data_IF_935455151317
#
_entry.id   IF_935455151317
#
_cell.length_a   1.000
_cell.length_b   1.000
_cell.length_c   1.000
_cell.angle_alpha   90.00
_cell.angle_beta   90.00
_cell.angle_gamma   90.00
#
_symmetry.space_group_name_H-M   'P 1'
#
loop_
_entity.id
_entity.type
_entity.pdbx_description
1 polymer ?
#
# COMPACT_ATOMS: atom_id res chain seq x y z
N UNK A 1 -7.48 7.47 26.09
CA UNK A 1 -8.15 6.73 25.63
C UNK A 1 -9.42 6.73 24.65
N UNK A 2 -9.75 8.00 25.22
CA UNK A 2 -11.03 8.78 23.74
C UNK A 2 -10.62 8.40 22.46
N UNK A 3 -9.28 9.07 22.06
CA UNK A 3 -8.29 8.59 20.66
C UNK A 3 -8.27 7.32 20.17
N UNK A 4 -7.86 6.00 21.00
CA UNK A 4 -7.71 5.25 20.79
C UNK A 4 -9.24 4.67 20.27
N UNK A 5 -10.65 4.85 21.01
CA UNK A 5 -12.01 4.49 20.67
C UNK A 5 -12.25 5.02 19.67
N UNK A 6 -12.18 6.17 19.22
CA UNK A 6 -12.54 6.73 18.31
C UNK A 6 -11.90 6.83 17.24
N UNK A 7 -10.58 6.48 17.02
CA UNK A 7 -9.61 5.51 15.90
C UNK A 7 -10.47 3.93 15.84
N UNK A 8 -10.71 3.14 16.32
CA UNK A 8 -10.87 1.81 16.30
C UNK A 8 -12.42 1.61 15.69
N UNK A 9 -13.36 2.53 16.19
CA UNK A 9 -14.75 2.85 15.98
C UNK A 9 -14.33 3.42 14.44
N UNK A 10 -13.65 4.52 14.19
CA UNK A 10 -13.88 4.50 12.46
C UNK A 10 -13.17 3.67 11.86
N UNK A 11 -12.16 2.75 12.51
CA UNK A 11 -11.85 1.63 11.44
C UNK A 11 -12.61 0.51 11.68
N UNK A 12 -14.19 0.36 12.24
CA UNK A 12 -14.53 -0.70 11.73
C UNK A 12 -15.65 -0.32 10.89
N UNK A 13 -16.17 1.04 10.95
CA UNK A 13 -17.15 1.89 10.05
C UNK A 13 -16.28 1.53 8.74
N UNK A 14 -15.38 1.71 8.72
CA UNK A 14 -14.39 1.91 6.55
C UNK A 14 -14.04 0.47 6.91
N UNK A 15 -13.77 -0.42 7.53
CA UNK A 15 -13.20 -1.39 7.04
C UNK A 15 -14.23 -2.58 6.79
N UNK A 16 -15.80 -2.54 7.08
CA UNK A 16 -16.38 -3.54 6.58
C UNK A 16 -17.28 -3.23 4.93
N UNK A 17 -17.25 -2.10 4.69
CA UNK A 17 -16.97 -1.59 3.30
C UNK A 17 -16.83 -1.92 2.56
N UNK A 18 -15.36 -1.50 2.77
CA UNK A 18 -14.43 -1.66 2.04
C UNK A 18 -13.74 -3.21 2.12
N UNK A 19 -13.74 -3.92 2.80
CA UNK A 19 -14.02 -5.32 2.52
C UNK A 19 -15.08 -5.82 1.65
N UNK A 20 -16.18 -5.37 1.95
CA UNK A 20 -17.09 -5.48 0.83
C UNK A 20 -16.92 -5.57 -0.45
N UNK A 21 -16.47 -4.01 -0.56
CA UNK A 21 -16.03 -4.20 -2.26
C UNK A 21 -14.90 -4.51 -2.52
N UNK A 22 -14.08 -4.95 -1.92
CA UNK A 22 -12.92 -5.80 -2.00
C UNK A 22 -13.19 -7.21 -2.71
N UNK A 23 -14.27 -7.62 -1.97
CA UNK A 23 -15.06 -8.83 -1.79
C UNK A 23 -15.33 -8.98 -3.21
N UNK A 24 -16.30 -8.13 -4.05
CA UNK A 24 -16.69 -8.04 -5.17
C UNK A 24 -15.78 -7.72 -5.95
N UNK A 25 -14.59 -6.82 -6.12
CA UNK A 25 -13.39 -7.03 -6.79
C UNK A 25 -13.40 -8.36 -6.77
N UNK A 26 -12.54 -9.43 -5.90
CA UNK A 26 -12.16 -10.70 -6.01
C UNK A 26 -13.12 -11.89 -6.48
N UNK A 27 -14.38 -11.54 -6.37
CA UNK A 27 -15.05 -12.59 -7.25
C UNK A 27 -15.70 -11.79 -8.45
N UNK A 28 -15.28 -11.36 -9.23
CA UNK A 28 -15.51 -10.79 -10.77
C UNK A 28 -17.11 -10.12 -10.63
N UNK A 29 -17.50 -9.70 -9.40
CA UNK A 29 -18.76 -8.89 -9.75
C UNK A 29 -18.91 -7.63 -9.62
N UNK A 30 -19.77 -6.73 -10.59
CA UNK A 30 -20.14 -5.49 -10.80
C UNK A 30 -19.78 -4.34 -9.38
N UNK A 31 -18.97 -3.72 -10.00
CA UNK A 31 -18.32 -2.39 -9.05
C UNK A 31 -19.11 -0.58 -9.63
N UNK A 32 -19.51 -0.29 -8.54
CA UNK A 32 -19.09 1.24 -9.28
C UNK A 32 -18.13 1.98 -9.88
N UNK A 33 -17.10 1.07 -9.66
CA UNK A 33 -15.73 1.75 -10.05
C UNK A 33 -15.35 1.25 -11.96
N UNK A 34 -16.29 0.13 -12.65
CA UNK A 34 -15.94 -0.65 -13.26
C UNK A 34 -16.12 0.19 -14.54
N UNK A 35 -16.80 1.17 -14.31
CA UNK A 35 -17.42 2.03 -15.32
C UNK A 35 -16.31 3.21 -15.83
N UNK A 36 -15.35 3.43 -14.86
CA UNK A 36 -14.24 4.55 -14.97
C UNK A 36 -13.17 3.38 -15.34
N UNK A 37 -13.01 2.01 -14.86
CA UNK A 37 -11.28 1.81 -14.97
C UNK A 37 -11.60 0.35 -15.86
N UNK A 38 -12.48 -0.21 -16.32
CA UNK A 38 -12.65 -0.88 -17.38
C UNK A 38 -12.45 -0.54 -18.80
N UNK A 39 -12.13 0.73 -19.31
CA UNK A 39 -11.26 1.20 -20.20
C UNK A 39 -9.93 0.98 -19.90
N UNK A 40 -9.73 1.51 -18.90
CA UNK A 40 -8.09 1.39 -18.45
C UNK A 40 -7.12 -0.08 -18.74
N UNK A 41 -8.14 -1.04 -17.85
CA UNK A 41 -7.68 -2.25 -17.62
C UNK A 41 -7.92 -2.72 -18.81
N UNK A 42 -8.48 -2.53 -19.95
CA UNK A 42 -8.61 -3.08 -21.13
C UNK A 42 -7.18 -2.59 -22.30
N UNK A 43 -6.85 -1.28 -21.94
CA UNK A 43 -6.08 -1.13 -22.13
C UNK A 43 -4.66 -1.24 -21.81
N UNK A 44 -4.36 -1.39 -20.69
CA UNK A 44 -3.38 -1.99 -19.81
C UNK A 44 -3.16 -3.65 -20.36
N UNK A 45 -4.52 -4.56 -20.22
CA UNK A 45 -4.67 -6.04 -20.92
C UNK A 45 -3.73 -6.26 -21.93
N UNK A 46 -4.11 -5.04 -23.03
CA UNK A 46 -3.72 -5.07 -24.67
C UNK A 46 -2.02 -5.16 -24.62
N UNK A 47 -1.67 -3.72 -23.73
CA UNK A 47 -0.37 -3.15 -23.99
C UNK A 47 0.50 -4.57 -23.13
N UNK A 48 0.57 -5.32 -22.09
CA UNK A 48 0.84 -5.98 -21.51
C UNK A 48 0.67 -7.43 -21.90
N UNK A 49 -0.16 -7.72 -22.63
CA UNK A 49 -0.40 -8.93 -23.59
C UNK A 49 -1.51 -9.83 -22.75
N UNK A 50 -2.16 -9.37 -21.85
CA UNK A 50 -2.30 -9.95 -20.22
C UNK A 50 -3.85 -10.39 -20.74
N UNK A 51 -3.87 -12.28 -21.02
CA UNK A 51 -4.93 -12.75 -21.42
C UNK A 51 -5.40 -13.76 -20.39
N UNK A 52 -6.68 -13.37 -20.42
CA UNK A 52 -7.40 -13.82 -19.63
C UNK A 52 -7.98 -15.37 -18.94
N UNK A 53 -8.38 -15.65 -18.63
CA UNK A 53 -8.33 -17.25 -18.24
C UNK A 53 -7.82 -17.41 -16.37
N UNK A 54 -8.29 -18.52 -15.70
CA UNK A 54 -8.02 -18.99 -14.83
C UNK A 54 -6.59 -19.40 -14.90
N UNK A 55 -5.53 -19.47 -14.23
CA UNK A 55 -4.56 -19.95 -13.67
C UNK A 55 -4.36 -20.99 -12.59
N UNK A 56 -3.66 -22.04 -12.94
CA UNK A 56 -3.18 -23.21 -12.23
C UNK A 56 -2.48 -22.67 -10.99
N UNK A 57 -2.52 -23.25 -9.70
CA UNK A 57 -1.46 -22.62 -8.22
C UNK A 57 0.02 -22.09 -9.11
N UNK A 58 0.40 -23.34 -9.69
CA UNK A 58 2.05 -23.20 -10.76
C UNK A 58 2.11 -21.71 -11.40
N UNK A 59 1.54 -21.80 -12.11
CA UNK A 59 1.41 -20.85 -13.01
C UNK A 59 0.89 -19.23 -12.88
N UNK A 60 -0.05 -19.14 -11.65
CA UNK A 60 0.10 -17.89 -10.36
C UNK A 60 1.03 -17.60 -9.71
N UNK A 61 1.51 -18.70 -9.27
CA UNK A 61 3.12 -18.55 -8.36
C UNK A 61 4.41 -17.98 -9.52
N UNK A 62 4.46 -18.92 -10.04
CA UNK A 62 5.74 -18.26 -11.07
C UNK A 62 4.98 -17.01 -12.35
N UNK A 63 4.09 -16.76 -12.04
CA UNK A 63 3.62 -14.89 -13.12
C UNK A 63 3.78 -13.94 -12.06
N UNK A 64 4.02 -14.45 -10.46
CA UNK A 64 4.14 -13.86 -9.19
C UNK A 64 5.44 -13.39 -9.37
N UNK A 65 6.25 -14.38 -9.18
CA UNK A 65 7.53 -14.19 -8.76
C UNK A 65 8.43 -13.55 -9.91
N UNK A 66 7.78 -14.23 -11.81
CA UNK A 66 8.58 -13.28 -12.47
C UNK A 66 7.98 -12.50 -12.80
N UNK A 67 7.37 -11.67 -12.47
CA UNK A 67 6.80 -10.46 -12.25
C UNK A 67 7.36 -9.62 -11.78
N UNK A 68 7.71 -10.16 -10.01
CA UNK A 68 8.64 -9.41 -9.09
C UNK A 68 10.10 -8.97 -9.51
N UNK A 69 10.49 -10.73 -10.13
CA UNK A 69 11.67 -10.27 -10.45
C UNK A 69 12.32 -9.27 -11.55
N UNK A 70 11.50 -9.52 -12.52
CA UNK A 70 11.49 -7.84 -13.58
C UNK A 70 11.54 -6.67 -12.99
N UNK A 71 10.35 -6.36 -12.07
CA UNK A 71 10.38 -5.20 -11.56
C UNK A 71 11.92 -4.84 -10.60
N UNK A 72 12.39 -5.99 -10.06
CA UNK A 72 13.33 -5.62 -9.13
C UNK A 72 14.59 -5.40 -10.32
N UNK A 73 14.75 -5.93 -10.94
CA UNK A 73 15.92 -5.93 -12.11
C UNK A 73 16.02 -4.38 -12.90
N UNK A 74 14.55 -3.89 -13.30
CA UNK A 74 14.25 -3.00 -13.98
C UNK A 74 15.01 -1.74 -12.64
N UNK A 75 13.96 -1.76 -11.58
CA UNK A 75 14.35 -0.96 -10.03
C UNK A 75 15.64 -0.16 -9.49
N UNK A 76 16.06 -1.81 -10.03
CA UNK A 76 17.76 -1.97 -9.95
C UNK A 76 18.69 -0.79 -11.03
N UNK A 77 18.29 -1.30 -11.69
CA UNK A 77 18.73 0.11 -12.95
C UNK A 77 18.60 1.32 -12.77
N UNK A 78 17.52 1.49 -12.65
CA UNK A 78 17.15 2.52 -11.92
C UNK A 78 17.93 3.24 -10.84
N UNK A 79 17.91 3.17 -9.94
CA UNK A 79 18.64 3.70 -9.09
C UNK A 79 20.36 3.77 -8.94
N UNK A 80 20.77 2.72 -10.19
CA UNK A 80 22.22 3.16 -10.32
C UNK A 80 22.40 4.20 -11.45
N UNK A 81 21.70 4.54 -12.04
CA UNK A 81 21.68 5.37 -12.76
C UNK A 81 21.04 6.95 -12.62
N UNK A 82 20.42 6.88 -11.27
CA UNK A 82 19.42 7.92 -11.13
C UNK A 82 20.36 9.52 -10.81
N UNK A 83 21.17 9.42 -11.20
CA UNK A 83 21.94 10.73 -11.47
C UNK A 83 22.07 11.11 -12.85
N UNK A 84 21.51 11.00 -13.77
CA UNK A 84 21.32 10.64 -14.87
C UNK A 84 19.78 11.78 -15.69
N UNK A 85 19.37 10.60 -14.67
CA UNK A 85 17.70 11.48 -14.80
C UNK A 85 17.38 12.36 -15.00
N UNK A 86 15.89 12.79 -15.30
CA UNK A 86 15.31 14.31 -14.77
C UNK A 86 14.93 13.83 -13.79
N UNK A 87 13.96 15.04 -13.62
CA UNK A 87 13.79 15.24 -11.99
C UNK A 87 14.55 15.18 -10.79
N UNK A 88 15.94 15.82 -10.99
CA UNK A 88 16.59 15.72 -10.01
C UNK A 88 17.28 16.92 -10.18
N UNK A 89 16.77 17.54 -8.88
CA UNK A 89 16.91 18.76 -9.12
C UNK A 89 18.14 19.39 -8.08
N UNK A 90 18.02 17.83 -6.95
CA UNK A 90 19.46 18.26 -5.56
C UNK A 90 20.20 17.84 -6.35
N UNK A 91 20.63 16.86 -7.70
CA UNK A 91 22.24 16.71 -7.82
C UNK A 91 22.12 15.40 -7.63
N UNK A 92 21.27 14.60 -6.97
CA UNK A 92 21.55 12.95 -6.63
C UNK A 92 22.62 12.36 -7.27
N UNK A 93 23.33 11.73 -7.13
CA UNK A 93 24.66 10.39 -7.53
C UNK A 93 23.07 9.16 -7.99
N UNK A 94 24.47 8.73 -8.67
CA UNK A 94 23.65 6.95 -8.58
C UNK A 94 24.06 5.99 -6.82
N UNK A 95 23.02 5.47 -6.84
CA UNK A 95 23.18 4.78 -5.99
C UNK A 95 24.01 3.57 -5.76
N UNK A 96 24.99 3.10 -4.66
CA UNK A 96 25.95 1.98 -4.74
C UNK A 96 25.11 0.98 -4.37
N UNK A 97 25.80 -0.07 -4.99
CA UNK A 97 25.57 -1.10 -5.61
C UNK A 97 24.81 -2.03 -4.69
N UNK A 98 25.44 -2.35 -4.11
CA UNK A 98 24.72 -3.08 -2.54
C UNK A 98 23.79 -2.55 -1.84
N UNK A 99 23.80 -0.92 -1.76
CA UNK A 99 22.40 -0.41 -1.06
C UNK A 99 21.37 -0.37 -2.70
N UNK A 100 21.59 -0.40 -3.49
CA UNK A 100 20.75 -0.57 -4.54
C UNK A 100 20.08 -1.86 -4.69
N UNK A 101 20.39 -2.62 -4.62
CA UNK A 101 20.22 -4.38 -3.91
C UNK A 101 19.17 -4.31 -2.83
N UNK A 102 19.61 -3.70 -1.61
CA UNK A 102 19.31 -4.33 -0.66
C UNK A 102 17.65 -3.52 -0.77
N UNK A 103 17.98 -2.03 -1.16
CA UNK A 103 16.37 -1.40 -1.04
C UNK A 103 15.53 -1.95 -2.03
N UNK A 104 15.68 -2.63 -3.28
CA UNK A 104 14.85 -2.89 -4.45
C UNK A 104 14.22 -4.30 -3.87
N UNK A 105 15.25 -5.02 -3.14
CA UNK A 105 14.39 -6.57 -2.87
C UNK A 105 13.45 -6.30 -1.12
N UNK A 106 14.15 -4.93 -0.64
CA UNK A 106 13.35 -4.48 0.78
C UNK A 106 11.68 -4.37 -0.04
N UNK A 107 12.45 -3.22 -1.09
CA UNK A 107 10.56 -2.73 -1.89
C UNK A 107 10.00 -3.43 -2.16
N UNK A 108 10.31 -4.51 -3.45
CA UNK A 108 9.31 -5.74 -3.63
C UNK A 108 8.86 -6.54 -3.10
N UNK A 109 9.47 -7.36 -2.03
CA UNK A 109 9.13 -8.19 -1.07
C UNK A 109 8.13 -7.46 0.16
N UNK A 110 7.73 -6.01 0.13
CA UNK A 110 6.86 -5.05 1.36
C UNK A 110 7.79 -4.91 2.75
N UNK A 111 9.07 -5.28 2.60
CA UNK A 111 9.60 -5.37 3.80
C UNK A 111 10.30 -3.66 4.45
N UNK A 112 10.11 -3.01 3.16
CA UNK A 112 10.88 -1.63 3.47
C UNK A 112 11.18 -1.01 3.73
N UNK A 113 12.68 -2.30 4.54
CA UNK A 113 13.56 -1.20 5.59
C UNK A 113 14.60 -0.38 4.59
N UNK A 114 15.03 0.75 5.05
CA UNK A 114 15.82 1.91 4.58
C UNK A 114 17.17 1.91 5.10
N UNK A 115 17.94 1.86 4.57
CA UNK A 115 19.23 2.27 5.03
C UNK A 115 19.54 3.24 4.35
N UNK A 116 19.41 4.54 3.73
CA UNK A 116 19.47 5.22 3.21
C UNK A 116 18.75 6.69 3.79
N UNK A 117 18.68 7.99 4.02
CA UNK A 117 17.73 8.93 3.91
C UNK A 117 17.33 9.49 2.64
N UNK A 118 16.19 9.46 2.33
CA UNK A 118 15.78 9.39 0.62
C UNK A 118 15.76 10.61 0.06
N UNK A 119 15.66 12.25 0.97
CA UNK A 119 15.82 13.11 0.56
C UNK A 119 17.37 13.68 0.06
N UNK A 120 18.23 12.74 0.16
CA UNK A 120 19.32 13.00 0.15
C UNK A 120 20.24 11.34 -0.51
N UNK A 121 19.74 10.38 -0.48
CA UNK A 121 20.43 8.97 -1.47
C UNK A 121 19.48 9.12 -2.64
N UNK A 122 18.31 9.91 -2.75
CA UNK A 122 17.41 9.65 -4.21
C UNK A 122 16.44 10.75 -4.52
N UNK A 123 16.73 10.76 -6.29
CA UNK A 123 16.29 11.60 -7.07
C UNK A 123 14.90 10.98 -7.21
N UNK A 124 13.95 12.48 -7.45
CA UNK A 124 12.73 12.61 -7.55
C UNK A 124 12.11 11.33 -8.35
N UNK A 125 12.94 11.55 -10.12
CA UNK A 125 12.21 10.26 -10.18
C UNK A 125 13.04 8.78 -9.99
N UNK A 126 13.76 8.73 -9.03
CA UNK A 126 13.79 7.64 -8.50
C UNK A 126 13.06 7.04 -7.53
N UNK A 127 12.19 8.10 -6.66
CA UNK A 127 11.68 8.20 -5.97
C UNK A 127 10.00 7.70 -6.17
N UNK A 128 9.73 8.50 -7.50
CA UNK A 128 8.62 8.32 -8.25
C UNK A 128 8.26 7.08 -9.12
N UNK A 129 9.47 6.68 -9.93
CA UNK A 129 10.03 5.17 -10.54
C UNK A 129 9.93 4.25 -10.16
N UNK A 130 10.54 3.81 -9.03
CA UNK A 130 10.74 3.08 -8.16
C UNK A 130 10.08 2.75 -7.16
N UNK A 131 10.48 3.95 -5.58
CA UNK A 131 9.93 3.74 -4.03
C UNK A 131 8.40 3.37 -4.75
N UNK A 132 7.78 4.89 -5.01
CA UNK A 132 6.39 4.63 -5.08
C UNK A 132 5.66 3.53 -6.18
N UNK A 133 6.49 3.29 -7.01
CA UNK A 133 5.91 2.40 -7.85
C UNK A 133 6.03 0.87 -7.27
N UNK A 134 7.20 0.48 -6.44
CA UNK A 134 7.16 -0.59 -5.64
C UNK A 134 6.14 -0.97 -4.90
N UNK A 135 5.78 0.26 -3.81
CA UNK A 135 4.98 0.74 -2.66
C UNK A 135 3.55 -0.09 -3.24
N UNK A 136 2.99 0.44 -4.33
CA UNK A 136 2.06 -0.43 -5.59
C UNK A 136 2.21 -1.20 -5.70
N UNK A 137 3.31 -2.55 -6.12
CA UNK A 137 2.90 -3.26 -7.45
C UNK A 137 3.47 -4.37 -6.13
N UNK A 138 4.08 -3.92 -4.59
CA UNK A 138 4.42 -4.90 -3.91
C UNK A 138 3.05 -5.07 -3.11
N UNK A 139 2.21 -4.31 -2.88
CA UNK A 139 1.30 -4.49 -2.00
C UNK A 139 0.28 -4.72 -2.88
N UNK A 140 0.14 -4.77 -4.33
CA UNK A 140 -0.75 -5.26 -5.26
C UNK A 140 -0.75 -6.87 -5.45
N UNK A 141 0.62 -7.54 -5.32
CA UNK A 141 1.31 -8.84 -5.69
C UNK A 141 0.93 -9.65 -4.00
N UNK A 142 0.91 -9.23 -3.24
CA UNK A 142 0.54 -9.19 -1.71
C UNK A 142 -1.16 -9.44 -1.21
N UNK A 143 -2.01 -8.49 -2.34
CA UNK A 143 -3.04 -8.83 -2.20
C UNK A 143 -3.65 -9.63 -3.39
N UNK A 144 -3.10 -9.93 -4.47
CA UNK A 144 -3.35 -10.92 -5.36
C UNK A 144 -2.83 -12.57 -4.62
N UNK A 145 -1.93 -12.62 -3.96
CA UNK A 145 -1.58 -13.83 -3.45
C UNK A 145 -3.22 -14.16 -2.16
N UNK A 146 -2.96 -13.20 -1.46
CA UNK A 146 -4.08 -13.09 -0.73
C UNK A 146 -5.44 -13.77 -1.35
N UNK A 147 -5.80 -13.12 -2.20
CA UNK A 147 -6.91 -13.55 -2.76
C UNK A 147 -7.22 -14.84 -3.45
N UNK A 148 -6.19 -15.29 -4.13
CA UNK A 148 -5.82 -16.15 -4.61
C UNK A 148 -5.80 -17.41 -3.77
N UNK A 149 -5.22 -17.11 -2.69
CA UNK A 149 -5.51 -18.03 -1.23
C UNK A 149 -6.95 -18.32 -0.68
N UNK A 150 -7.52 -16.89 -0.62
CA UNK A 150 -8.88 -16.78 -0.37
C UNK A 150 -10.12 -17.75 -1.73
N UNK A 151 -9.56 -17.86 -2.43
CA UNK A 151 -10.43 -18.14 -3.60
C UNK A 151 -10.21 -19.99 -3.48
N UNK A 152 -8.86 -20.28 -3.50
CA UNK A 152 -9.04 -21.60 -2.76
C UNK A 152 -9.23 -22.15 -1.96
N UNK A 153 -8.58 -21.77 -0.32
CA UNK A 153 -9.83 -22.35 0.64
C UNK A 153 -11.16 -22.28 0.75
N UNK A 154 -12.20 -21.48 -0.64
CA UNK A 154 -13.32 -20.97 -0.74
C UNK A 154 -13.85 -22.68 -1.81
N UNK A 155 -13.08 -23.13 -2.51
CA UNK A 155 -13.43 -24.03 -3.54
C UNK A 155 -13.44 -23.26 -4.94
N UNK A 156 -13.04 -22.33 -4.81
CA UNK A 156 -13.50 -21.18 -6.36
C UNK A 156 -11.78 -21.50 -6.98
N UNK A 157 -11.79 -21.25 -8.61
CA UNK A 157 -10.90 -20.76 -9.38
C UNK A 157 -9.74 -19.94 -8.56
N UNK A 158 -8.61 -20.02 -8.94
CA UNK A 158 -7.50 -18.80 -8.40
C UNK A 158 -7.26 -17.95 -9.21
N UNK A 159 -8.30 -17.62 -10.58
CA UNK A 159 -7.77 -16.04 -11.06
C UNK A 159 -6.48 -16.34 -11.71
N UNK A 160 -6.57 -15.08 -12.34
CA UNK A 160 -5.62 -14.63 -12.96
C UNK A 160 -4.17 -13.05 -12.27
N UNK A 161 -3.15 -13.70 -12.09
CA UNK A 161 -2.64 -12.67 -11.46
C UNK A 161 -2.10 -11.49 -11.34
N UNK A 162 -2.26 -11.31 -13.38
CA UNK A 162 -1.94 -9.83 -14.07
C UNK A 162 -3.39 -9.57 -13.85
N UNK A 163 -4.24 -9.94 -13.78
CA UNK A 163 -5.64 -9.32 -13.78
C UNK A 163 -5.78 -8.89 -12.41
N UNK A 164 -5.69 -9.72 -11.43
CA UNK A 164 -5.78 -8.98 -9.98
C UNK A 164 -4.76 -7.95 -9.84
N UNK A 165 -3.38 -7.80 -10.10
CA UNK A 165 -2.64 -7.20 -9.98
C UNK A 165 -3.15 -5.09 -10.81
N UNK A 166 -3.59 -6.18 -11.63
CA UNK A 166 -4.18 -4.66 -12.82
C UNK A 166 -5.50 -4.03 -11.82
N UNK A 167 -6.18 -5.04 -11.29
CA UNK A 167 -7.38 -4.63 -11.07
C UNK A 167 -7.40 -3.99 -9.30
N UNK A 168 -6.64 -4.36 -8.62
CA UNK A 168 -6.44 -3.87 -7.20
C UNK A 168 -5.86 -2.43 -7.04
N UNK A 169 -4.58 -2.35 -8.42
CA UNK A 169 -4.14 -1.13 -8.42
C UNK A 169 -5.41 -0.10 -8.72
N UNK A 170 -5.95 -0.42 -9.74
CA UNK A 170 -7.01 0.33 -10.68
C UNK A 170 -8.03 0.94 -9.57
N UNK A 171 -8.92 0.35 -9.39
CA UNK A 171 -9.89 0.38 -8.47
C UNK A 171 -9.75 0.51 -6.69
N UNK A 172 -8.91 0.08 -6.23
CA UNK A 172 -8.07 0.06 -4.51
C UNK A 172 -7.66 1.30 -4.34
N UNK A 173 -6.19 0.74 -4.62
CA UNK A 173 -4.96 1.23 -4.39
C UNK A 173 -4.58 2.64 -4.98
N UNK A 174 -5.10 3.09 -5.87
CA UNK A 174 -4.67 4.27 -6.95
C UNK A 174 -5.95 5.42 -6.33
N UNK A 175 -7.03 5.10 -6.59
CA UNK A 175 -8.33 6.20 -6.46
C UNK A 175 -8.05 6.30 -4.76
N UNK A 176 -7.39 5.56 -3.90
CA UNK A 176 -7.68 5.67 -2.20
C UNK A 176 -6.36 6.49 -1.56
N UNK A 177 -4.99 6.69 -2.72
CA UNK A 177 -3.88 7.05 -2.33
C UNK A 177 -4.07 8.29 -3.24
N UNK A 178 -4.41 8.69 -4.26
CA UNK A 178 -4.99 9.78 -4.39
C UNK A 178 -6.08 10.73 -3.21
N UNK A 179 -7.02 10.29 -2.94
CA UNK A 179 -7.53 10.67 -1.55
C UNK A 179 -7.12 10.93 -0.74
N UNK A 180 -6.23 9.90 -0.36
CA UNK A 180 -5.27 10.07 1.30
C UNK A 180 -4.28 11.32 0.85
N UNK A 181 -3.33 11.24 -0.08
CA UNK A 181 -2.34 12.15 -0.88
C UNK A 181 -2.96 13.52 -0.64
N UNK A 182 -4.25 14.18 -0.98
CA UNK A 182 -4.80 14.98 -1.11
C UNK A 182 -5.41 15.45 0.22
N UNK A 183 -5.49 14.51 1.48
CA UNK A 183 -6.09 15.09 2.57
C UNK A 183 -4.88 15.26 3.59
N UNK A 184 -3.35 14.65 3.04
CA UNK A 184 -2.01 14.82 3.82
C UNK A 184 -1.93 16.40 3.27
N UNK A 185 -1.62 16.41 1.90
CA UNK A 185 -1.55 17.70 1.63
C UNK A 185 -2.29 19.15 2.36
N UNK A 186 -3.62 18.85 2.46
CA UNK A 186 -4.44 19.90 2.90
C UNK A 186 -4.07 19.81 5.08
N UNK A 187 -3.27 18.59 5.35
CA UNK A 187 -2.74 18.69 6.71
C UNK A 187 -1.01 19.58 6.39
N UNK A 188 -0.58 20.13 5.37
CA UNK A 188 0.66 20.32 5.02
C UNK A 188 1.66 19.58 4.99
N UNK A 189 1.19 18.09 4.10
CA UNK A 189 2.51 17.30 4.08
C UNK A 189 3.23 17.90 2.33
N UNK A 190 4.36 18.32 2.26
CA UNK A 190 4.45 18.27 0.83
C UNK A 190 4.32 17.44 -0.18
N UNK A 191 4.44 18.36 -1.48
CA UNK A 191 3.98 17.97 -2.56
C UNK A 191 4.31 18.70 -3.72
N UNK A 192 5.43 18.77 -4.29
CA UNK A 192 6.18 19.14 -5.11
C UNK A 192 7.37 18.43 -5.51
N UNK A 193 7.84 19.23 -7.19
CA UNK A 193 9.27 18.93 -7.81
C UNK A 193 10.29 19.79 -7.72
N UNK A 194 9.97 21.10 -6.95
CA UNK A 194 10.78 21.78 -6.38
C UNK A 194 12.33 21.09 -6.10
N UNK A 195 13.20 21.58 -6.11
CA UNK A 195 15.08 21.35 -5.35
C UNK A 195 14.72 21.70 -3.95
N UNK A 196 15.08 21.17 -2.90
CA UNK A 196 15.28 21.69 -1.50
C UNK A 196 15.33 23.39 -1.75
N UNK A 197 14.85 23.76 -0.22
CA UNK A 197 14.64 25.16 -0.37
C UNK A 197 15.71 25.59 0.85
N UNK A 198 16.95 26.46 0.51
CA UNK A 198 17.88 26.99 1.52
C UNK A 198 16.73 28.33 1.83
N UNK A 199 17.28 28.06 3.37
CA UNK A 199 16.76 29.22 4.52
C UNK A 199 18.03 29.47 5.52
N UNK A 200 18.05 31.38 5.89
CA UNK A 200 18.53 31.30 6.57
C UNK A 200 18.44 30.96 8.17
N UNK A 201 18.87 30.75 9.30
CA UNK A 201 18.38 29.94 10.43
C UNK A 201 18.52 31.54 11.30
N UNK A 202 18.31 31.79 12.38
CA UNK A 202 18.31 32.49 13.66
C UNK A 202 19.68 33.13 13.98
N UNK A 203 20.33 31.89 13.74
CA UNK A 203 21.93 32.17 14.02
C UNK A 203 22.41 32.71 13.22
N UNK A 204 22.30 32.94 11.96
CA UNK A 204 22.55 33.14 10.51
C UNK A 204 23.36 32.45 9.94
N UNK A 205 23.05 30.71 10.36
CA UNK A 205 23.48 29.92 9.20
C UNK A 205 22.95 29.78 8.07
N UNK A 206 23.17 28.85 6.90
CA UNK A 206 22.24 28.38 5.97
C UNK A 206 21.85 27.29 6.38
N UNK A 207 20.56 26.77 6.43
CA UNK A 207 19.98 25.25 6.18
C UNK A 207 19.07 24.81 4.90
N UNK A 208 19.17 23.65 4.53
CA UNK A 208 18.34 23.32 3.52
C UNK A 208 17.06 22.61 3.99
N UNK A 209 15.74 22.93 3.45
CA UNK A 209 14.89 22.24 4.21
C UNK A 209 14.75 21.28 2.52
N UNK A 210 14.60 19.66 2.95
CA UNK A 210 14.15 19.18 2.09
C UNK A 210 13.13 19.04 1.45
N UNK A 211 12.55 19.06 0.46
CA UNK A 211 11.07 18.96 -0.39
C UNK A 211 11.01 18.07 -1.35
N UNK A 212 9.60 17.66 -2.06
CA UNK A 212 9.52 16.54 -2.89
C UNK A 212 8.38 15.88 -2.97
N UNK A 213 8.14 15.10 -3.63
CA UNK A 213 6.71 14.27 -3.69
C UNK A 213 6.75 13.47 -2.03
N UNK A 214 6.24 14.17 -1.36
CA UNK A 214 6.06 13.57 -0.03
C UNK A 214 5.02 12.70 0.12
N UNK A 215 3.69 13.86 0.13
CA UNK A 215 2.48 12.90 0.06
C UNK A 215 2.16 11.73 -0.90
N UNK A 216 2.55 12.15 -2.13
CA UNK A 216 1.80 10.90 -2.76
C UNK A 216 2.68 9.88 -2.68
N UNK A 217 3.78 9.69 -1.50
CA UNK A 217 5.03 8.62 -1.33
C UNK A 217 3.79 8.52 0.12
N UNK A 218 3.76 8.87 0.77
CA UNK A 218 3.13 9.01 2.23
C UNK A 218 2.02 8.38 1.96
N UNK A 219 1.28 8.86 0.94
CA UNK A 219 0.02 7.88 0.39
C UNK A 219 -0.46 6.51 0.88
N UNK A 220 0.50 6.04 -0.31
CA UNK A 220 0.61 4.92 -0.79
C UNK A 220 1.36 3.81 0.13
N UNK A 221 2.21 4.31 0.92
CA UNK A 221 3.16 3.89 2.13
C UNK A 221 1.84 3.28 2.81
N UNK A 222 0.92 4.01 3.50
CA UNK A 222 0.17 3.64 4.39
C UNK A 222 -0.89 2.52 4.11
N UNK A 223 -1.63 2.73 2.93
CA UNK A 223 -2.41 2.03 1.96
C UNK A 223 -2.00 0.64 1.72
N UNK A 224 -0.63 0.84 1.22
CA UNK A 224 0.14 -0.75 0.97
C UNK A 224 1.18 -1.41 2.06
N UNK A 225 0.51 -1.02 3.48
CA UNK A 225 1.11 -1.29 4.42
C UNK A 225 2.80 -1.67 4.52
N UNK A 226 2.94 -0.74 3.60
CA UNK A 226 5.00 -0.58 3.22
C UNK A 226 5.37 0.15 4.58
N UNK A 227 6.77 0.31 4.41
CA UNK A 227 7.87 0.63 5.67
C UNK A 227 8.69 1.93 5.00
N UNK A 228 9.13 3.06 5.86
CA UNK A 228 10.06 3.81 5.64
C UNK A 228 9.37 4.96 5.19
N UNK A 229 10.21 5.45 3.88
CA UNK A 229 9.26 7.15 3.69
C UNK A 229 9.56 7.62 2.68
N UNK A 230 9.65 9.05 2.91
CA UNK A 230 10.46 9.90 1.69
C UNK A 230 11.47 10.22 2.76
N UNK A 231 11.84 10.62 3.84
CA UNK A 231 13.07 10.74 4.28
C UNK A 231 13.56 9.45 5.03
N UNK A 232 13.24 8.24 4.81
CA UNK A 232 13.01 6.97 5.59
C UNK A 232 13.25 7.35 7.43
N UNK A 233 12.22 7.62 7.75
CA UNK A 233 11.83 7.93 8.93
C UNK A 233 10.55 7.57 9.77
N UNK A 234 10.07 6.60 8.53
CA UNK A 234 8.89 5.74 9.31
C UNK A 234 7.65 6.93 9.98
N UNK A 235 7.12 7.74 9.40
CA UNK A 235 6.46 9.36 9.39
C UNK A 235 6.86 9.93 10.66
N UNK A 236 7.88 10.17 11.32
CA UNK A 236 8.16 10.57 12.75
C UNK A 236 8.60 11.84 12.39
N UNK A 237 8.58 12.26 10.86
CA UNK A 237 9.24 14.03 10.76
C UNK A 237 7.89 15.05 10.38
N UNK A 238 8.52 16.24 10.44
CA UNK A 238 7.25 16.72 10.75
C UNK A 238 6.22 16.79 9.37
N UNK A 239 7.61 16.92 8.08
CA UNK A 239 6.87 16.82 6.69
C UNK A 239 6.44 15.74 6.33
N UNK A 240 6.46 14.53 7.00
CA UNK A 240 5.69 13.33 6.50
C UNK A 240 4.35 13.40 7.27
N UNK A 241 4.20 13.49 8.84
CA UNK A 241 3.34 14.19 9.67
C UNK A 241 2.74 14.88 10.34
N UNK A 242 2.39 16.06 9.99
CA UNK A 242 2.72 17.86 10.46
C UNK A 242 1.69 17.63 11.78
N UNK A 243 0.26 16.48 11.72
CA UNK A 243 -0.61 16.94 12.15
C UNK A 243 -1.12 15.83 13.38
N UNK A 244 -1.89 15.72 14.27
CA UNK A 244 -2.80 14.84 15.00
C UNK A 244 -3.76 13.56 13.85
N UNK A 245 -4.30 14.76 12.76
CA UNK A 245 -5.24 14.44 12.54
C UNK A 245 -4.35 14.02 11.13
N UNK A 246 -3.32 14.09 10.31
CA UNK A 246 -2.52 13.78 9.57
C UNK A 246 -2.38 11.84 10.13
N UNK A 247 -1.82 12.12 11.18
CA UNK A 247 -1.38 10.98 11.65
C UNK A 247 -2.52 9.57 12.05
N UNK A 248 -3.73 10.50 12.59
CA UNK A 248 -4.73 9.33 12.23
C UNK A 248 -5.59 9.01 11.06
N UNK A 249 -5.60 9.62 9.95
CA UNK A 249 -5.03 9.48 8.52
C UNK A 249 -4.33 8.20 8.52
N UNK A 250 -3.25 8.41 8.30
CA UNK A 250 -2.27 7.08 8.34
C UNK A 250 -2.21 6.06 8.83
N UNK A 251 -2.77 6.05 10.35
CA UNK A 251 -3.16 4.70 11.26
C UNK A 251 -4.30 3.79 10.57
N UNK A 252 -5.31 4.90 9.89
CA UNK A 252 -6.55 4.48 9.52
C UNK A 252 -5.89 3.92 8.09
N UNK A 253 -5.58 4.32 7.40
CA UNK A 253 -4.94 4.30 5.77
C UNK A 253 -4.27 2.87 5.73
N UNK A 254 -3.27 2.81 6.82
CA UNK A 254 -2.45 1.61 7.18
C UNK A 254 -3.45 0.24 7.81
N UNK A 255 -4.25 0.16 8.31
CA UNK A 255 -5.02 -0.59 8.75
C UNK A 255 -5.95 -1.30 7.79
N UNK A 256 -7.00 -0.31 6.98
CA UNK A 256 -7.68 -0.20 6.41
C UNK A 256 -7.73 -1.52 5.10
N UNK A 257 -7.00 -2.13 4.56
CA UNK A 257 -6.70 -2.93 3.21
C UNK A 257 -6.56 -4.41 4.45
N UNK A 258 -5.70 -4.24 5.19
CA UNK A 258 -5.40 -5.86 5.89
C UNK A 258 -6.53 -6.14 6.25
N UNK A 259 -7.48 -5.22 7.34
CA UNK A 259 -8.82 -5.45 7.90
C UNK A 259 -9.98 -5.59 6.78
N UNK A 260 -9.47 -5.14 5.73
CA UNK A 260 -10.99 -4.93 4.69
C UNK A 260 -10.64 -6.56 4.11
N UNK A 261 -9.45 -7.70 3.77
CA UNK A 261 -9.00 -8.97 4.00
C UNK A 261 -9.79 -9.74 4.68
N UNK A 262 -10.03 -9.68 6.48
CA UNK A 262 -10.27 -10.58 6.74
C UNK A 262 -11.70 -10.24 6.34
N UNK A 263 -12.79 -8.85 6.22
CA UNK A 263 -14.10 -9.37 6.00
C UNK A 263 -13.98 -9.98 4.38
N UNK A 264 -13.05 -10.09 3.77
CA UNK A 264 -13.43 -10.54 2.23
C UNK A 264 -13.40 -12.00 2.29
N UNK A 265 -12.28 -12.50 3.15
CA UNK A 265 -12.09 -13.83 3.23
C UNK A 265 -13.46 -14.23 3.84
N UNK A 266 -14.28 -13.46 5.13
CA UNK A 266 -15.14 -14.58 5.87
C UNK A 266 -16.03 -14.43 4.84
N UNK A 267 -16.65 -13.65 3.52
CA UNK A 267 -17.26 -13.78 2.90
C UNK A 267 -17.37 -14.81 1.55
N UNK A 268 -16.34 -14.56 1.20
CA UNK A 268 -16.12 -15.72 0.16
C UNK A 268 -16.13 -17.32 1.00
N UNK A 269 -15.93 -17.64 2.40
CA UNK A 269 -16.40 -18.81 3.20
C UNK A 269 -17.46 -18.72 3.37
N UNK A 270 -18.32 -17.80 3.86
CA UNK A 270 -19.55 -17.95 3.82
C UNK A 270 -20.46 -18.23 2.92
N UNK A 271 -20.26 -18.07 1.40
CA UNK A 271 -21.01 -18.27 0.09
C UNK A 271 -20.89 -19.62 -0.27
N UNK A 272 -19.27 -20.41 0.29
CA UNK A 272 -19.11 -21.93 0.05
C UNK A 272 -20.40 -22.76 0.90
N UNK A 273 -20.87 -21.96 1.33
CA UNK A 273 -21.89 -23.22 2.69
C UNK A 273 -23.59 -22.76 1.99
N UNK A 274 -23.90 -21.77 1.16
CA UNK A 274 -24.96 -21.48 0.63
C UNK A 274 -25.05 -21.71 -0.97
N UNK A 275 -25.26 -23.08 -1.42
CA UNK A 275 -25.75 -22.79 -2.78
C UNK A 275 -27.29 -22.87 -2.57
N UNK A 276 -27.60 -23.14 -1.86
CA UNK A 276 -29.35 -22.83 -1.86
C UNK A 276 -29.51 -22.50 -0.48
N UNK A 277 -30.41 -21.15 -1.10
CA UNK A 277 -31.42 -20.11 -0.36
C UNK A 277 -30.79 -18.56 -0.47
N UNK A 278 -31.61 -17.55 -0.70
CA UNK A 278 -31.99 -16.27 -0.44
C UNK A 278 -31.80 -15.46 1.14
N UNK A 279 -30.23 -15.68 1.95
CA UNK A 279 -30.20 -15.36 3.31
C UNK A 279 -29.41 -14.40 2.82
N UNK A 280 -29.79 -12.99 3.48
CA UNK A 280 -29.29 -11.72 3.54
C UNK A 280 -27.57 -11.85 3.80
N UNK A 281 -26.35 -11.05 3.16
CA UNK A 281 -25.45 -11.16 3.22
C UNK A 281 -25.23 -11.09 4.85
N UNK A 282 -24.42 -11.47 5.40
CA UNK A 282 -23.67 -10.92 6.54
C UNK A 282 -22.85 -10.04 6.80
N UNK A 283 -22.89 -9.37 7.53
CA UNK A 283 -21.57 -7.95 7.58
C UNK A 283 -19.92 -8.24 7.08
N UNK A 284 -19.16 -9.91 7.85
CA UNK A 284 -18.14 -9.92 7.55
C UNK A 284 -18.11 -12.12 7.44
N UNK A 285 -19.18 -12.15 7.58
CA UNK A 285 -18.98 -13.59 7.82
C UNK A 285 -18.55 -14.45 8.97
N UNK A 286 -18.68 -15.75 9.43
CA UNK A 286 -18.74 -16.45 10.73
C UNK A 286 -17.14 -16.18 11.00
N UNK A 287 -16.74 -16.97 9.92
CA UNK A 287 -14.93 -16.66 9.97
C UNK A 287 -14.37 -15.96 10.10
N UNK A 288 -14.81 -14.90 9.60
CA UNK A 288 -14.16 -13.30 9.54
C UNK A 288 -14.33 -12.94 10.69
N UNK A 289 -15.42 -12.80 11.23
CA UNK A 289 -15.73 -12.54 12.79
C UNK A 289 -14.57 -12.96 13.92
N UNK A 290 -14.47 -14.28 13.59
CA UNK A 290 -13.38 -15.11 14.48
C UNK A 290 -12.08 -14.67 14.61
N UNK A 291 -11.49 -14.36 13.33
CA UNK A 291 -10.26 -14.11 13.32
C UNK A 291 -10.46 -12.87 13.34
N UNK A 292 -11.14 -11.59 13.39
CA UNK A 292 -11.13 -10.70 13.73
C UNK A 292 -11.54 -10.29 15.21
N UNK A 293 -12.31 -11.07 15.92
CA UNK A 293 -12.07 -11.02 17.04
C UNK A 293 -10.62 -11.44 18.08
N UNK A 294 -10.05 -12.50 16.99
CA UNK A 294 -8.49 -12.93 17.58
C UNK A 294 -7.80 -11.60 17.52
N UNK A 295 -7.81 -11.33 16.61
CA UNK A 295 -6.88 -10.42 16.58
C UNK A 295 -7.18 -8.54 17.19
N UNK A 296 -8.00 -8.47 17.44
CA UNK A 296 -8.55 -7.15 18.54
C UNK A 296 -8.21 -7.96 20.16
N UNK A 297 -8.85 -9.26 20.30
CA UNK A 297 -8.00 -9.93 21.79
C UNK A 297 -6.61 -9.72 21.89
N UNK A 298 -5.51 -9.87 20.64
CA UNK A 298 -4.17 -10.17 20.93
C UNK A 298 -3.84 -8.46 20.95
N UNK A 299 -4.88 -7.53 20.20
CA UNK A 299 -4.52 -6.26 19.94
C UNK A 299 -4.38 -5.34 21.49
N UNK A 300 -5.33 -5.77 22.19
CA UNK A 300 -5.35 -5.38 23.50
C UNK A 300 -4.34 -5.99 24.31
N UNK A 301 -4.28 -7.10 24.44
CA UNK A 301 -2.97 -7.86 25.30
C UNK A 301 -1.97 -6.94 25.11
N UNK A 302 -1.66 -6.73 23.94
CA UNK A 302 -0.27 -5.87 23.60
C UNK A 302 -0.75 -4.58 23.79
N UNK A 303 -1.50 -3.95 23.69
CA UNK A 303 -1.59 -2.24 24.52
C UNK A 303 -1.47 -2.18 26.15
N UNK A 304 -1.88 -2.77 26.46
CA UNK A 304 -1.76 -3.13 28.38
C UNK A 304 0.01 -3.50 28.12
N UNK A 305 0.70 -3.88 27.63
CA UNK A 305 2.35 -4.34 27.94
C UNK A 305 2.85 -2.88 27.58
N UNK A 306 2.79 -2.23 26.68
CA UNK A 306 3.11 -1.15 26.40
C UNK A 306 2.56 0.19 27.00
N UNK A 307 1.77 0.01 27.64
CA UNK A 307 1.24 0.89 28.55
C UNK A 307 2.00 1.13 29.66
N UNK A 308 2.40 -0.83 30.30
CA UNK A 308 3.11 -0.20 31.93
C UNK A 308 4.43 -0.49 32.04
N UNK A 309 5.48 -0.45 30.65
CA UNK A 309 6.57 -0.15 30.08
C UNK A 309 6.82 1.49 30.30
N UNK A 310 5.65 2.21 29.82
CA UNK A 310 5.85 3.72 29.79
C UNK A 310 5.73 4.32 31.48
N UNK A 311 5.40 3.50 31.89
CA UNK A 311 5.17 4.41 33.18
C UNK A 311 5.68 3.27 34.68
N UNK A 312 6.66 2.19 34.63
CA UNK A 312 7.92 2.30 35.09
C UNK A 312 9.16 2.80 34.55
#
# INVERSE_FOLDING_TARGET
MLQIILVLAMFVILVIPMGRYMYHIATDQKTFADRVFDPVDRLIYKICGIKGGDMSWKEYALSLVTANAVMILVGYLILRIQGFLFLNPNGIGGMEESLSFNTIISFMTNTNLQHYAGESGLSYAAQMCVIIFMMFTSAASGYAACMAFCRGLSGRKLGNFFADMVRIITRVLLPLAFIVGLLLISQGTPQTLAGNITVETIEGTYQDIAMGPVAALESIKHLGTNGGGFFGANSSTPFENPTVISNMIEMLSMMLLPGACVVTFGLMLHDRKKEKKTVRKPLMGRQGAVIFGAMAILFVIRSEEHTSELQS
#
